data_IF_075242572682
#
_entry.id   IF_075242572682
#
_cell.length_a   1.000
_cell.length_b   1.000
_cell.length_c   1.000
_cell.angle_alpha   90.00
_cell.angle_beta   90.00
_cell.angle_gamma   90.00
#
_symmetry.space_group_name_H-M   'P 1'
#
loop_
_entity.id
_entity.type
_entity.pdbx_description
1 polymer ?
#
# COMPACT_ATOMS: atom_id res chain seq x y z
N UNK A 1 -39.25 -36.50 60.37
CA UNK A 1 -38.35 -36.94 59.51
C UNK A 1 -38.45 -36.25 58.35
N UNK A 2 -38.21 -35.46 57.66
CA UNK A 2 -38.17 -34.32 57.14
C UNK A 2 -36.82 -34.60 56.05
N UNK A 3 -37.34 -35.14 54.71
CA UNK A 3 -36.32 -35.69 53.28
C UNK A 3 -36.65 -34.20 52.84
N UNK A 4 -35.57 -33.40 52.27
CA UNK A 4 -35.26 -32.51 51.37
C UNK A 4 -34.74 -33.01 49.97
N UNK A 5 -35.70 -32.85 48.57
CA UNK A 5 -34.81 -32.85 47.19
C UNK A 5 -33.75 -32.17 46.86
N UNK A 6 -33.07 -32.88 46.91
CA UNK A 6 -31.44 -32.56 46.21
C UNK A 6 -31.67 -32.38 44.99
N UNK A 7 -32.00 -30.70 44.09
CA UNK A 7 -32.00 -30.35 43.08
C UNK A 7 -30.88 -30.44 42.03
N UNK A 8 -30.58 -30.89 40.85
CA UNK A 8 -29.48 -31.89 40.38
C UNK A 8 -29.35 -30.27 39.20
N UNK A 9 -28.32 -29.38 39.43
CA UNK A 9 -28.17 -28.12 38.54
C UNK A 9 -27.01 -28.82 37.34
N UNK A 10 -27.29 -29.11 36.10
CA UNK A 10 -26.96 -29.64 35.15
C UNK A 10 -26.18 -28.29 34.30
N UNK A 11 -24.90 -27.76 34.13
CA UNK A 11 -24.49 -26.71 33.42
C UNK A 11 -24.60 -27.23 32.21
N UNK A 12 -25.24 -26.07 30.92
CA UNK A 12 -25.17 -25.94 30.00
C UNK A 12 -24.12 -25.49 29.28
N UNK A 13 -23.18 -26.27 28.94
CA UNK A 13 -22.03 -25.69 28.61
C UNK A 13 -22.07 -25.00 27.02
N UNK A 14 -22.35 -23.51 26.68
CA UNK A 14 -22.55 -22.99 25.23
C UNK A 14 -21.35 -22.88 24.59
N UNK A 15 -21.49 -23.98 23.57
CA UNK A 15 -19.94 -23.87 22.74
C UNK A 15 -20.15 -23.31 21.53
N UNK A 16 -19.24 -22.19 22.11
CA UNK A 16 -19.30 -21.13 21.08
C UNK A 16 -18.63 -21.34 19.49
N UNK A 17 -19.09 -21.73 18.61
CA UNK A 17 -18.67 -22.64 17.10
C UNK A 17 -17.89 -21.03 17.20
N UNK A 18 -16.74 -21.06 16.75
CA UNK A 18 -15.89 -19.74 15.95
C UNK A 18 -16.19 -20.13 13.90
N UNK A 19 -17.33 -19.99 13.89
CA UNK A 19 -16.84 -19.94 12.62
C UNK A 19 -16.01 -19.74 11.76
N UNK A 20 -14.89 -20.10 11.71
CA UNK A 20 -13.83 -19.39 10.48
C UNK A 20 -14.40 -19.28 9.04
N UNK A 21 -14.35 -18.34 8.91
CA UNK A 21 -14.85 -17.79 7.65
C UNK A 21 -13.39 -18.31 6.60
N UNK A 22 -13.60 -19.66 6.02
CA UNK A 22 -12.53 -19.73 4.94
C UNK A 22 -12.90 -18.51 3.78
N UNK A 23 -12.12 -17.66 3.56
CA UNK A 23 -12.32 -17.16 2.14
C UNK A 23 -12.18 -18.13 0.81
N UNK A 24 -13.26 -17.94 0.43
CA UNK A 24 -13.39 -18.99 -1.01
C UNK A 24 -12.15 -17.72 -1.58
N UNK A 25 -11.06 -18.22 -2.31
CA UNK A 25 -10.49 -17.56 -3.32
C UNK A 25 -11.17 -17.81 -4.74
N UNK A 26 -11.48 -16.91 -4.94
CA UNK A 26 -12.19 -17.04 -6.69
C UNK A 26 -11.01 -16.80 -7.52
N UNK A 27 -10.60 -17.65 -8.86
CA UNK A 27 -9.58 -17.59 -9.35
C UNK A 27 -10.39 -16.61 -10.49
N UNK A 28 -9.18 -15.47 -10.41
CA UNK A 28 -8.96 -14.51 -11.29
C UNK A 28 -9.43 -15.07 -12.83
N UNK A 29 -10.39 -14.50 -13.59
CA UNK A 29 -10.31 -14.95 -15.33
C UNK A 29 -10.05 -13.65 -16.50
N UNK A 30 -8.93 -14.07 -16.21
CA UNK A 30 -8.54 -13.43 -17.60
C UNK A 30 -9.88 -12.84 -19.03
N UNK A 31 -9.94 -12.20 -19.43
CA UNK A 31 -11.12 -12.14 -20.59
C UNK A 31 -10.37 -11.71 -21.53
N UNK A 32 -10.44 -12.46 -22.55
CA UNK A 32 -9.88 -12.03 -24.34
C UNK A 32 -8.28 -11.87 -23.95
N UNK A 33 -7.72 -12.18 -22.86
CA UNK A 33 -6.20 -11.94 -22.48
C UNK A 33 -5.75 -10.38 -22.49
N UNK A 34 -7.23 -9.71 -22.71
CA UNK A 34 -6.75 -8.01 -22.62
C UNK A 34 -6.77 -7.96 -20.97
N UNK A 35 -7.93 -8.30 -19.95
CA UNK A 35 -8.25 -8.17 -18.79
C UNK A 35 -8.64 -9.06 -18.08
N UNK A 36 -7.87 -8.73 -16.52
CA UNK A 36 -8.45 -9.65 -15.64
C UNK A 36 -9.11 -8.59 -14.51
N UNK A 37 -9.76 -9.95 -14.03
CA UNK A 37 -10.75 -9.36 -12.76
C UNK A 37 -10.35 -10.62 -12.08
N UNK A 38 -10.55 -9.72 -10.41
CA UNK A 38 -10.51 -10.31 -9.27
C UNK A 38 -11.46 -9.90 -8.25
N UNK A 39 -12.33 -10.96 -7.65
CA UNK A 39 -13.14 -10.38 -6.89
C UNK A 39 -13.41 -11.02 -5.45
N UNK A 40 -13.30 -10.90 -4.28
CA UNK A 40 -13.27 -11.69 -2.87
C UNK A 40 -13.58 -11.04 -2.04
N UNK A 41 -14.08 -11.69 -0.72
CA UNK A 41 -14.33 -10.98 0.73
C UNK A 41 -12.40 -11.00 1.20
N UNK A 42 -12.05 -10.01 1.72
CA UNK A 42 -10.76 -9.69 2.52
C UNK A 42 -10.90 -9.40 3.87
N UNK A 43 -10.80 -9.92 4.53
CA UNK A 43 -10.88 -9.56 6.31
C UNK A 43 -10.16 -8.14 6.45
N UNK A 44 -10.76 -7.50 7.74
CA UNK A 44 -10.02 -6.08 8.26
C UNK A 44 -8.21 -6.95 8.93
N UNK A 45 -7.97 -5.62 8.42
CA UNK A 45 -6.80 -5.86 8.67
C UNK A 45 -5.72 -7.01 7.77
N UNK A 46 -6.17 -8.05 6.58
CA UNK A 46 -5.63 -8.49 6.09
C UNK A 46 -4.96 -7.34 5.23
N UNK A 47 -4.06 -8.12 3.91
CA UNK A 47 -3.71 -7.32 3.15
C UNK A 47 -3.73 -7.54 1.35
N UNK A 48 -4.35 -6.59 0.66
CA UNK A 48 -4.48 -6.32 -0.64
C UNK A 48 -2.97 -6.38 -1.05
N UNK A 49 -2.11 -6.69 -2.04
CA UNK A 49 -0.94 -6.65 -2.66
C UNK A 49 -1.10 -7.16 -4.24
N UNK A 50 -0.85 -5.71 -4.88
CA UNK A 50 -0.83 -5.44 -6.20
C UNK A 50 0.60 -5.31 -6.27
N UNK A 51 1.28 -6.03 -7.61
CA UNK A 51 2.57 -5.63 -8.01
C UNK A 51 2.80 -5.70 -9.91
N UNK A 52 2.80 -4.64 -10.16
CA UNK A 52 3.03 -4.14 -11.54
C UNK A 52 4.34 -3.94 -12.08
N UNK A 53 4.59 -3.48 -13.49
CA UNK A 53 5.66 -3.43 -13.56
C UNK A 53 5.55 -1.93 -14.78
N UNK A 54 4.50 -2.33 -15.60
CA UNK A 54 4.80 -0.89 -16.58
C UNK A 54 2.83 -0.70 -16.39
N UNK A 55 2.65 0.71 -16.16
CA UNK A 55 1.64 0.99 -16.21
C UNK A 55 0.71 1.68 -14.58
N UNK A 56 -0.11 2.06 -14.58
CA UNK A 56 -0.27 3.04 -13.39
C UNK A 56 -1.12 1.77 -12.06
N UNK A 57 -1.33 2.18 -11.40
CA UNK A 57 -1.97 1.10 -10.46
C UNK A 57 -2.75 2.61 -9.61
N UNK A 58 -4.00 2.54 -9.54
CA UNK A 58 -5.21 2.93 -8.72
C UNK A 58 -6.23 2.25 -7.94
N UNK A 59 -6.04 2.93 -6.57
CA UNK A 59 -6.83 2.09 -5.55
C UNK A 59 -8.08 3.22 -4.89
N UNK A 60 -9.39 2.68 -4.95
CA UNK A 60 -10.30 3.50 -4.42
C UNK A 60 -10.92 2.88 -3.30
N UNK A 61 -11.59 3.98 -2.30
CA UNK A 61 -12.70 2.56 -1.59
C UNK A 61 -13.64 2.04 -2.18
N UNK A 62 -13.70 0.77 -1.91
CA UNK A 62 -15.18 0.45 -2.01
C UNK A 62 -16.70 0.89 -1.39
N UNK A 63 -17.46 0.62 -1.79
CA UNK A 63 -18.96 0.93 -0.96
C UNK A 63 -19.26 -0.52 -0.36
N UNK A 64 -18.51 -1.48 -0.41
CA UNK A 64 -19.46 -2.86 -0.14
C UNK A 64 -18.22 -3.45 0.77
N UNK A 65 -18.27 -4.76 1.13
CA UNK A 65 -17.43 -5.65 1.65
C UNK A 65 -16.49 -6.30 0.72
N UNK A 66 -16.63 -6.41 -0.41
CA UNK A 66 -15.59 -6.95 -1.33
C UNK A 66 -14.92 -5.83 -1.63
N UNK A 67 -13.78 -6.49 -2.13
CA UNK A 67 -12.46 -6.32 -2.49
C UNK A 67 -12.29 -6.55 -4.04
N UNK A 68 -12.58 -5.73 -5.28
CA UNK A 68 -12.40 -5.87 -6.53
C UNK A 68 -11.22 -5.43 -7.12
N UNK A 69 -10.51 -6.04 -7.61
CA UNK A 69 -9.36 -5.71 -8.65
C UNK A 69 -9.48 -6.18 -10.15
N UNK A 70 -9.45 -4.87 -10.61
CA UNK A 70 -9.09 -5.07 -12.26
C UNK A 70 -8.23 -4.49 -13.10
N UNK A 71 -7.51 -5.14 -13.78
CA UNK A 71 -6.41 -5.04 -14.98
C UNK A 71 -6.64 -4.79 -16.43
N UNK A 72 -5.97 -3.77 -16.89
CA UNK A 72 -6.68 -3.52 -18.33
C UNK A 72 -5.10 -3.26 -19.02
N UNK A 73 -4.73 -4.47 -20.09
CA UNK A 73 -3.55 -4.35 -20.68
C UNK A 73 -3.76 -3.57 -21.50
N UNK A 74 -3.28 -3.04 -22.62
CA UNK A 74 -2.79 -1.85 -23.86
C UNK A 74 -1.57 -2.30 -23.89
N UNK A 75 -1.34 -2.51 -25.55
CA UNK A 75 -0.27 -2.71 -26.44
C UNK A 75 0.32 -1.19 -26.92
N UNK A 76 1.12 -0.81 -26.62
CA UNK A 76 1.62 0.00 -26.90
C UNK A 76 2.50 -0.04 -28.77
N UNK A 77 3.05 0.43 -29.93
CA UNK A 77 4.24 0.53 -30.60
C UNK A 77 4.10 -0.82 -30.57
N UNK A 78 3.52 -1.79 -31.73
CA UNK A 78 3.76 -3.23 -31.78
C UNK A 78 4.20 -3.87 -30.53
N UNK A 79 3.44 -3.85 -28.96
CA UNK A 79 3.46 -4.44 -27.87
C UNK A 79 3.07 -5.67 -28.42
N UNK A 80 3.19 -6.90 -27.70
CA UNK A 80 2.63 -8.34 -27.42
C UNK A 80 1.59 -8.57 -26.38
N UNK A 81 0.37 -8.80 -26.45
CA UNK A 81 -0.50 -8.39 -24.82
C UNK A 81 -0.02 -9.74 -24.64
N UNK A 82 0.38 -10.79 -25.49
CA UNK A 82 0.24 -12.52 -24.78
C UNK A 82 1.77 -12.66 -24.30
N UNK A 83 2.56 -11.92 -24.13
CA UNK A 83 3.87 -11.47 -23.24
C UNK A 83 3.44 -10.97 -21.80
N UNK A 84 2.17 -10.87 -21.31
CA UNK A 84 1.91 -10.57 -19.98
C UNK A 84 0.84 -11.32 -19.99
N UNK A 85 1.26 -12.02 -18.38
CA UNK A 85 0.31 -12.78 -17.68
C UNK A 85 -0.24 -12.34 -16.17
N UNK A 86 -1.37 -12.54 -15.99
CA UNK A 86 -1.83 -12.43 -14.63
C UNK A 86 -1.80 -13.36 -13.56
N UNK A 87 -1.30 -13.46 -12.28
CA UNK A 87 -1.23 -14.30 -11.41
C UNK A 87 -1.80 -14.07 -10.06
N UNK A 88 -2.21 -14.81 -9.33
CA UNK A 88 -3.21 -14.77 -7.76
C UNK A 88 -2.43 -15.54 -6.83
N UNK A 89 -2.24 -15.24 -5.62
CA UNK A 89 -2.10 -15.83 -4.93
C UNK A 89 -2.73 -15.34 -3.34
N UNK A 90 -3.48 -16.30 -3.01
CA UNK A 90 -4.12 -16.16 -1.75
C UNK A 90 -3.04 -16.28 -0.39
N UNK A 91 -2.86 -14.99 0.74
CA UNK A 91 -1.94 -14.80 1.58
C UNK A 91 -2.84 -15.36 2.82
N UNK A 92 -1.89 -16.29 3.85
CA UNK A 92 -2.30 -17.12 4.60
C UNK A 92 -3.16 -16.31 5.46
N UNK A 93 -3.16 -14.35 6.33
CA UNK A 93 -4.26 -14.00 6.91
C UNK A 93 -5.68 -13.83 6.20
N UNK A 94 -6.06 -14.60 5.36
CA UNK A 94 -7.15 -14.01 3.83
C UNK A 94 -7.26 -13.17 3.01
N UNK A 95 -6.08 -12.53 2.72
CA UNK A 95 -5.39 -11.31 1.85
C UNK A 95 -4.94 -11.64 0.34
N UNK A 96 -4.62 -11.14 -0.49
CA UNK A 96 -4.77 -11.39 -2.12
C UNK A 96 -3.47 -10.88 -2.44
N UNK A 97 -2.34 -11.66 -3.50
CA UNK A 97 -1.40 -11.34 -3.90
C UNK A 97 -1.99 -11.54 -5.43
N UNK A 98 -2.02 -9.91 -6.49
CA UNK A 98 -1.98 -9.77 -7.68
C UNK A 98 -0.46 -9.34 -8.45
N UNK A 99 -0.62 -10.19 -9.68
CA UNK A 99 0.68 -9.50 -10.38
C UNK A 99 0.44 -9.81 -11.81
N UNK A 100 1.26 -8.77 -12.33
CA UNK A 100 1.00 -8.52 -13.82
C UNK A 100 2.49 -8.98 -14.13
N UNK A 101 3.37 -10.05 -14.93
CA UNK A 101 4.24 -10.42 -15.07
C UNK A 101 4.51 -10.44 -16.66
N UNK A 102 5.41 -9.92 -17.21
CA UNK A 102 6.40 -10.07 -18.31
C UNK A 102 7.39 -11.13 -18.71
N UNK A 103 6.78 -12.11 -19.53
CA UNK A 103 7.68 -13.12 -20.02
C UNK A 103 7.64 -14.30 -19.22
N UNK A 104 7.63 -15.53 -19.87
CA UNK A 104 7.74 -16.34 -18.79
C UNK A 104 8.62 -16.92 -17.74
N UNK A 105 10.01 -16.16 -17.29
CA UNK A 105 10.65 -16.40 -16.43
C UNK A 105 10.66 -15.19 -15.06
N UNK A 106 8.99 -14.39 -15.38
CA UNK A 106 8.43 -13.63 -14.22
C UNK A 106 8.12 -14.45 -13.07
N UNK A 107 8.63 -13.98 -11.85
CA UNK A 107 7.66 -13.97 -11.06
C UNK A 107 7.77 -12.97 -9.62
N UNK A 108 6.38 -13.35 -8.77
CA UNK A 108 6.60 -11.89 -8.08
C UNK A 108 6.08 -12.55 -6.38
N UNK A 109 6.55 -12.44 -5.32
CA UNK A 109 5.93 -12.47 -4.21
C UNK A 109 5.31 -11.40 -3.57
N UNK A 110 5.05 -11.43 -2.16
CA UNK A 110 4.73 -10.67 -1.34
C UNK A 110 5.91 -9.08 -0.94
N UNK A 111 7.06 -9.23 -1.36
CA UNK A 111 8.11 -8.34 -1.06
C UNK A 111 8.61 -7.75 -2.19
N UNK A 112 8.75 -8.53 -3.17
CA UNK A 112 9.59 -8.41 -4.36
C UNK A 112 8.67 -8.68 -5.97
N UNK A 113 8.87 -8.45 -6.93
CA UNK A 113 8.93 -8.54 -8.34
C UNK A 113 10.24 -9.15 -9.20
N UNK A 114 10.44 -10.64 -9.42
CA UNK A 114 11.29 -10.88 -10.27
C UNK A 114 11.66 -11.23 -11.17
N UNK A 115 12.25 -10.99 -12.08
CA UNK A 115 12.35 -11.24 -13.46
C UNK A 115 13.71 -11.68 -14.19
N UNK A 116 13.66 -13.13 -14.34
CA UNK A 116 14.98 -14.18 -14.42
C UNK A 116 15.15 -14.06 -16.37
N UNK A 117 15.35 -12.09 -16.83
CA UNK A 117 15.65 -12.18 -18.31
C UNK A 117 16.94 -12.74 -18.68
N UNK A 118 17.56 -14.17 -18.61
CA UNK A 118 18.86 -14.58 -19.13
C UNK A 118 18.86 -14.45 -20.74
N UNK A 119 19.69 -12.83 -21.02
CA UNK A 119 19.71 -12.78 -21.80
C UNK A 119 19.24 -12.34 -23.50
N UNK A 120 18.03 -12.58 -23.11
CA UNK A 120 17.16 -12.43 -24.77
C UNK A 120 16.39 -10.87 -24.95
N UNK A 121 17.92 -10.21 -24.90
CA UNK A 121 17.48 -8.67 -25.10
C UNK A 121 16.90 -8.10 -26.11
N UNK A 122 16.03 -9.11 -26.85
CA UNK A 122 15.80 -8.66 -27.94
C UNK A 122 13.96 -7.87 -28.37
N UNK A 123 12.95 -7.74 -27.43
CA UNK A 123 12.17 -7.05 -27.49
C UNK A 123 11.45 -6.21 -26.03
N UNK A 124 11.28 -4.99 -26.30
CA UNK A 124 11.10 -4.12 -25.55
C UNK A 124 9.51 -4.37 -25.32
N UNK A 125 8.92 -5.19 -24.76
CA UNK A 125 7.41 -4.92 -24.57
C UNK A 125 6.53 -3.78 -23.87
N UNK A 126 6.08 -2.65 -25.04
CA UNK A 126 5.53 -1.82 -24.92
C UNK A 126 3.88 -2.49 -24.62
N UNK A 127 3.91 -3.48 -23.67
CA UNK A 127 2.74 -3.28 -22.89
C UNK A 127 2.78 -2.37 -21.67
N UNK A 128 1.49 -1.77 -21.36
CA UNK A 128 1.00 -1.59 -20.15
C UNK A 128 -0.16 -2.31 -20.20
N UNK A 129 -0.05 -2.28 -18.55
CA UNK A 129 -1.00 -2.90 -17.74
C UNK A 129 -1.62 -1.89 -16.40
N UNK A 130 -2.70 -1.38 -16.84
CA UNK A 130 -3.29 -0.17 -15.94
C UNK A 130 -4.33 -1.05 -14.54
N UNK A 131 -4.20 -0.94 -13.70
CA UNK A 131 -4.77 -2.02 -12.26
C UNK A 131 -5.75 -0.18 -11.71
N UNK A 132 -6.86 -0.90 -11.14
CA UNK A 132 -8.02 -0.22 -10.52
C UNK A 132 -7.98 -1.34 -9.47
N UNK A 133 -8.17 -0.85 -8.26
CA UNK A 133 -8.79 -1.61 -6.69
C UNK A 133 -9.54 -1.10 -6.54
N UNK A 134 -10.73 -1.80 -5.93
CA UNK A 134 -11.79 -0.98 -5.08
C UNK A 134 -11.52 -1.77 -3.68
N UNK A 135 -11.24 -1.12 -3.25
CA UNK A 135 -10.40 -1.63 -1.55
C UNK A 135 -11.57 -1.45 -0.21
N UNK A 136 -11.76 -2.62 0.50
CA UNK A 136 -13.16 -2.46 1.37
C UNK A 136 -12.14 -1.73 2.65
N UNK A 137 -13.32 -1.20 3.62
CA UNK A 137 -12.53 -0.71 4.95
C UNK A 137 -11.83 -1.36 5.63
N UNK A 138 -10.99 -1.31 6.68
CA UNK A 138 -10.06 -1.72 7.18
C UNK A 138 -8.90 -2.89 6.62
N UNK A 139 -8.99 -2.42 5.16
CA UNK A 139 -7.84 -3.49 4.68
C UNK A 139 -6.96 -3.31 3.95
N UNK A 140 -5.65 -3.71 4.07
CA UNK A 140 -4.66 -2.64 4.55
C UNK A 140 -4.22 -3.00 2.73
N UNK A 141 -2.83 -2.17 1.93
CA UNK A 141 -3.03 -1.92 0.78
C UNK A 141 -1.42 -1.97 0.30
N UNK A 142 -0.87 -3.00 -0.23
CA UNK A 142 0.43 -2.68 -0.66
C UNK A 142 0.27 -2.64 -2.00
N UNK A 143 1.04 -1.71 -2.86
CA UNK A 143 0.53 -1.61 -4.40
C UNK A 143 2.25 -0.81 -5.18
N UNK A 144 2.63 -1.91 -5.67
CA UNK A 144 4.46 -1.25 -6.18
C UNK A 144 3.74 -1.67 -8.12
N UNK A 145 4.83 -0.53 -8.59
CA UNK A 145 4.77 -0.44 -9.93
C UNK A 145 6.32 0.10 -10.33
N UNK A 146 6.56 -0.35 -11.15
CA UNK A 146 8.46 -0.04 -12.08
C UNK A 146 8.13 1.71 -12.45
N UNK A 147 7.21 1.67 -13.45
CA UNK A 147 7.05 2.48 -14.63
C UNK A 147 5.13 3.00 -14.41
N UNK A 148 5.23 4.15 -14.02
CA UNK A 148 3.54 4.09 -14.08
C UNK A 148 3.70 4.85 -12.70
N UNK A 149 2.61 5.99 -12.40
CA UNK A 149 2.39 6.23 -11.34
C UNK A 149 1.15 5.28 -9.95
N UNK A 150 1.58 5.48 -8.57
CA UNK A 150 0.49 5.02 -7.98
C UNK A 150 -0.41 5.53 -7.10
N UNK A 151 -1.95 5.64 -7.27
CA UNK A 151 -2.65 6.57 -6.93
C UNK A 151 -3.58 5.47 -5.77
N UNK A 152 -3.15 5.82 -4.52
CA UNK A 152 -4.68 5.24 -3.22
C UNK A 152 -5.16 6.16 -2.85
N UNK A 153 -6.13 6.45 -3.26
CA UNK A 153 -7.72 7.49 -2.54
C UNK A 153 -8.77 6.26 -1.65
N UNK A 154 -8.51 7.27 -0.52
CA UNK A 154 -9.89 6.87 0.80
C UNK A 154 -9.61 5.76 1.41
N UNK A 155 -8.29 5.11 1.50
CA UNK A 155 -7.79 3.80 2.40
C UNK A 155 -7.98 4.40 4.18
N UNK A 156 -8.56 3.23 4.76
CA UNK A 156 -8.89 3.16 6.17
C UNK A 156 -7.81 2.86 6.85
N UNK A 157 -7.00 1.96 6.34
CA UNK A 157 -5.89 1.06 6.94
C UNK A 157 -4.62 1.74 6.43
N UNK A 158 -3.67 0.26 6.92
CA UNK A 158 -2.16 0.60 6.48
C UNK A 158 -1.93 1.09 4.78
N UNK A 159 -1.46 1.85 4.52
CA UNK A 159 -1.02 1.85 2.94
C UNK A 159 0.62 1.83 2.79
N UNK A 160 0.85 0.97 1.71
CA UNK A 160 2.82 0.87 1.30
C UNK A 160 2.48 0.99 -0.07
N UNK A 161 2.93 2.33 -0.87
CA UNK A 161 3.06 2.64 -2.17
C UNK A 161 4.07 2.86 -2.70
N UNK A 162 4.57 1.81 -3.90
CA UNK A 162 6.29 2.01 -4.01
C UNK A 162 6.09 2.35 -5.71
N UNK A 163 6.68 2.98 -6.71
CA UNK A 163 7.01 3.07 -7.87
C UNK A 163 8.87 3.22 -7.79
N UNK A 164 8.82 3.32 -9.31
CA UNK A 164 10.68 3.40 -9.20
C UNK A 164 10.40 4.95 -10.44
N UNK A 165 9.42 4.95 -11.59
CA UNK A 165 9.48 5.80 -12.28
C UNK A 165 7.82 6.30 -12.44
N UNK A 166 7.73 7.25 -11.57
CA UNK A 166 6.39 7.48 -11.58
C UNK A 166 5.56 8.35 -10.14
N UNK A 167 4.45 9.10 -9.89
CA UNK A 167 4.09 10.14 -8.67
C UNK A 167 3.60 9.21 -7.68
N UNK A 168 3.58 8.97 -6.34
CA UNK A 168 3.09 8.26 -5.57
C UNK A 168 2.45 9.75 -4.97
N UNK A 169 0.97 9.40 -5.27
CA UNK A 169 -0.06 9.97 -4.15
C UNK A 169 -1.06 8.97 -3.25
N UNK A 170 -0.93 9.09 -1.69
CA UNK A 170 -1.69 8.18 -1.20
C UNK A 170 -2.34 9.17 -0.33
N UNK A 171 -3.87 8.73 0.07
CA UNK A 171 -4.66 9.63 0.87
C UNK A 171 -4.84 8.50 1.67
N UNK A 172 -5.51 8.38 3.21
CA UNK A 172 -5.72 7.59 4.05
C UNK A 172 -6.38 8.20 5.34
N UNK A 173 -7.33 8.04 5.55
CA UNK A 173 -8.18 8.39 6.77
C UNK A 173 -7.98 7.73 7.89
N UNK A 174 -7.41 6.36 7.95
CA UNK A 174 -7.17 5.40 9.32
C UNK A 174 -5.84 5.05 9.53
N UNK A 175 -5.09 5.00 8.85
CA UNK A 175 -3.78 4.23 8.83
C UNK A 175 -2.65 4.97 8.58
N UNK A 176 -1.27 4.22 8.94
CA UNK A 176 0.00 4.98 8.50
C UNK A 176 0.02 5.02 6.95
N UNK A 177 0.86 5.62 6.09
CA UNK A 177 1.28 5.47 4.94
C UNK A 177 2.93 5.14 4.72
N UNK A 178 2.74 4.63 3.91
CA UNK A 178 4.32 4.24 4.40
C UNK A 178 4.21 5.05 2.42
N UNK A 179 5.39 5.16 2.01
CA UNK A 179 5.76 5.70 0.17
C UNK A 179 7.20 5.94 -0.41
N UNK A 180 7.13 5.15 -1.20
CA UNK A 180 8.36 5.60 -1.93
C UNK A 180 8.66 5.50 -3.62
N UNK A 181 9.29 6.48 -3.92
CA UNK A 181 9.49 6.43 -5.70
C UNK A 181 11.30 6.91 -5.71
N UNK A 182 11.71 6.32 -6.62
CA UNK A 182 12.99 7.25 -7.76
C UNK A 182 12.71 8.23 -8.12
N UNK A 183 12.35 8.24 -9.51
CA UNK A 183 11.89 9.26 -10.36
C UNK A 183 10.52 9.54 -10.10
N UNK A 184 10.38 10.46 -9.02
CA UNK A 184 9.07 11.12 -9.10
C UNK A 184 8.75 11.91 -7.61
N UNK A 185 7.55 12.34 -7.27
CA UNK A 185 7.03 13.14 -6.53
C UNK A 185 6.41 12.16 -5.12
N UNK A 186 6.58 12.08 -3.73
CA UNK A 186 5.48 11.61 -3.07
C UNK A 186 4.71 12.87 -2.42
N UNK A 187 3.59 12.31 -2.22
CA UNK A 187 2.44 13.14 -1.74
C UNK A 187 1.55 12.45 -1.02
N UNK A 188 1.44 12.28 0.49
CA UNK A 188 0.51 11.73 1.23
C UNK A 188 -0.16 12.73 2.32
N UNK A 189 -1.56 12.17 2.65
CA UNK A 189 -2.22 12.94 2.97
C UNK A 189 -3.10 11.99 4.26
N UNK A 190 -2.68 12.14 5.41
CA UNK A 190 -3.87 11.17 6.44
C UNK A 190 -4.30 12.42 7.29
N UNK A 191 -5.99 12.14 7.95
CA UNK A 191 -6.70 12.52 9.01
C UNK A 191 -6.15 11.79 10.37
N UNK A 192 -6.01 10.35 10.27
CA UNK A 192 -5.54 9.54 11.60
C UNK A 192 -4.41 9.06 11.17
N UNK A 193 -3.73 8.59 11.74
CA UNK A 193 -2.52 8.59 12.36
C UNK A 193 -2.19 6.84 12.77
N UNK A 194 -3.06 5.82 12.60
CA UNK A 194 -3.32 4.29 13.32
C UNK A 194 -1.62 4.89 14.45
N UNK A 195 -1.15 3.39 14.44
CA UNK A 195 0.45 3.03 15.09
C UNK A 195 1.64 2.83 14.62
N UNK A 196 1.48 2.97 13.96
CA UNK A 196 2.61 2.55 12.98
C UNK A 196 3.73 4.05 12.70
N UNK A 197 4.53 3.80 12.10
CA UNK A 197 5.81 4.86 11.48
C UNK A 197 5.59 4.76 10.24
N UNK A 198 5.96 5.94 9.83
CA UNK A 198 5.71 6.96 8.60
C UNK A 198 7.04 7.28 7.96
N UNK A 199 7.14 6.61 6.63
CA UNK A 199 8.64 6.03 6.40
C UNK A 199 7.97 6.67 4.48
N UNK A 200 8.94 7.97 4.31
CA UNK A 200 8.62 8.27 2.89
C UNK A 200 10.31 8.62 2.16
N UNK A 201 10.16 8.51 0.92
CA UNK A 201 11.80 8.39 0.18
C UNK A 201 11.63 8.69 -1.18
N UNK A 202 11.77 9.47 -1.66
CA UNK A 202 12.00 9.36 -3.09
C UNK A 202 13.88 9.69 -3.09
N UNK A 203 14.22 9.97 -4.60
CA UNK A 203 15.36 10.05 -5.13
C UNK A 203 15.51 11.31 -5.41
N UNK A 204 14.90 11.21 -6.34
CA UNK A 204 14.20 12.78 -7.48
C UNK A 204 13.13 13.07 -7.51
N UNK A 205 12.66 14.21 -6.39
CA UNK A 205 11.32 14.26 -6.17
C UNK A 205 11.35 15.36 -5.04
N UNK A 206 10.42 15.74 -4.62
CA UNK A 206 9.54 16.33 -3.24
C UNK A 206 8.81 15.61 -2.72
N UNK A 207 8.95 15.83 -1.16
CA UNK A 207 7.53 15.04 -0.47
C UNK A 207 7.00 16.05 0.01
N UNK A 208 5.73 16.00 -0.04
CA UNK A 208 4.72 16.53 0.84
C UNK A 208 3.88 15.71 1.58
N UNK A 209 3.40 15.96 2.81
CA UNK A 209 3.12 15.21 3.62
C UNK A 209 1.98 16.46 4.12
N UNK A 210 0.32 16.19 3.99
CA UNK A 210 -0.53 16.78 4.51
C UNK A 210 -0.92 16.10 6.06
N UNK A 211 -0.70 16.38 7.38
CA UNK A 211 -0.53 15.61 8.49
C UNK A 211 -1.84 16.47 9.52
N UNK A 212 -2.40 15.39 9.87
CA UNK A 212 -3.43 15.73 11.14
C UNK A 212 -2.50 17.15 12.44
N UNK A 213 -3.23 18.31 12.83
CA UNK A 213 -2.58 18.98 13.79
C UNK A 213 -2.33 18.33 14.84
N UNK A 214 -2.92 17.30 15.12
CA UNK A 214 -2.91 16.44 16.24
C UNK A 214 -1.36 15.94 16.35
N UNK A 215 -0.62 15.76 15.15
CA UNK A 215 0.47 15.00 15.05
C UNK A 215 1.54 15.03 16.42
N UNK A 216 2.26 13.84 16.98
CA UNK A 216 3.10 13.61 17.47
C UNK A 216 4.20 12.82 17.18
N UNK A 217 5.27 13.03 17.17
CA UNK A 217 6.52 12.01 16.03
C UNK A 217 7.70 12.21 16.63
N UNK A 218 9.13 11.62 16.71
CA UNK A 218 9.83 11.72 16.32
C UNK A 218 10.28 11.74 14.85
N UNK A 219 10.93 12.74 14.78
CA UNK A 219 10.65 13.07 13.40
C UNK A 219 12.40 13.47 12.53
N UNK A 220 12.65 12.60 11.28
CA UNK A 220 14.06 12.56 10.57
C UNK A 220 13.44 12.98 9.32
N UNK A 221 14.49 14.32 9.00
CA UNK A 221 13.40 14.94 7.15
C UNK A 221 15.52 14.77 6.70
N UNK A 222 15.74 14.50 5.95
CA UNK A 222 16.99 14.02 5.09
C UNK A 222 16.85 14.96 3.55
N UNK A 223 17.69 15.97 3.05
CA UNK A 223 17.55 15.83 1.50
C UNK A 223 19.62 16.44 1.20
N UNK A 224 20.08 15.97 0.32
CA UNK A 224 21.07 16.78 -0.29
C UNK A 224 21.20 18.15 -1.07
N UNK A 225 19.79 17.96 -2.22
CA UNK A 225 19.76 19.06 -2.51
C UNK A 225 18.72 19.52 -3.20
N UNK A 226 18.18 20.43 -1.91
CA UNK A 226 16.44 20.75 -0.99
C UNK A 226 16.54 21.45 -0.02
N UNK A 227 15.31 21.75 0.37
CA UNK A 227 15.25 22.49 1.67
C UNK A 227 14.22 21.70 2.74
N UNK A 228 14.16 22.21 4.05
CA UNK A 228 12.56 21.88 4.62
C UNK A 228 11.59 22.91 5.04
N UNK A 229 10.17 22.22 4.82
CA UNK A 229 9.56 23.15 5.06
C UNK A 229 8.38 22.33 6.27
N UNK A 230 7.71 23.67 7.45
CA UNK A 230 7.50 22.85 8.10
C UNK A 230 6.60 23.74 8.54
N UNK A 231 4.78 23.18 8.76
CA UNK A 231 3.87 24.40 9.91
C UNK A 231 3.33 23.92 11.29
N UNK A 232 4.57 22.93 11.73
CA UNK A 232 4.74 21.94 12.96
C UNK A 232 5.67 22.68 13.69
N UNK A 233 5.50 23.00 15.18
CA UNK A 233 6.45 23.73 15.73
C UNK A 233 7.00 22.49 16.39
N UNK A 234 8.37 22.34 16.24
CA UNK A 234 9.78 21.24 15.82
C UNK A 234 10.44 21.24 17.70
N UNK A 235 10.53 20.95 18.53
CA UNK A 235 11.65 21.10 19.35
C UNK A 235 12.65 20.68 18.53
N UNK A 236 13.89 20.69 18.31
CA UNK A 236 14.99 20.21 17.67
C UNK A 236 16.19 19.26 18.21
N UNK A 237 16.36 18.47 18.17
CA UNK A 237 17.22 17.89 18.70
C UNK A 237 19.00 17.85 17.61
N UNK A 238 19.81 17.75 18.54
CA UNK A 238 21.22 17.37 17.83
C UNK A 238 21.60 18.46 17.13
N UNK A 239 22.86 18.33 16.30
CA UNK A 239 22.87 19.00 15.10
C UNK A 239 22.18 19.58 14.14
N UNK A 240 21.29 20.34 14.25
CA UNK A 240 20.92 20.94 12.64
C UNK A 240 22.17 21.45 11.35
N UNK A 241 21.83 20.77 10.51
CA UNK A 241 22.33 21.32 9.14
C UNK A 241 21.37 21.63 7.89
N UNK A 242 21.83 22.41 6.74
CA UNK A 242 20.97 22.24 5.90
C UNK A 242 20.41 21.09 5.17
N UNK A 243 21.32 20.23 5.39
CA UNK A 243 20.66 18.57 4.58
C UNK A 243 20.38 17.79 5.71
N UNK A 244 19.86 18.09 6.83
CA UNK A 244 19.45 17.69 7.99
C UNK A 244 18.75 17.82 8.87
N UNK A 245 17.74 17.46 9.42
CA UNK A 245 16.59 18.33 10.21
C UNK A 245 15.86 17.38 11.38
N UNK A 246 16.29 17.19 12.69
CA UNK A 246 16.05 15.87 13.84
C UNK A 246 15.35 16.64 14.70
N UNK A 247 14.13 16.04 15.01
CA UNK A 247 13.32 16.97 16.42
C UNK A 247 12.13 16.08 16.55
N UNK A 248 11.38 17.13 17.69
CA UNK A 248 9.94 16.48 18.49
C UNK A 248 9.15 17.24 17.45
N UNK A 249 8.44 16.73 17.59
CA UNK A 249 6.55 17.02 16.94
C UNK A 249 5.83 16.69 18.60
N UNK A 250 5.26 17.80 19.12
CA UNK A 250 4.45 17.38 20.10
C UNK A 250 5.12 16.45 20.80
N UNK A 251 4.53 15.57 22.09
CA UNK A 251 5.40 14.52 22.62
C UNK A 251 6.59 13.64 21.94
N UNK A 252 6.67 13.84 20.92
CA UNK A 252 7.24 12.48 20.74
C UNK A 252 6.55 11.07 20.39
N UNK A 253 7.52 9.99 19.94
CA UNK A 253 6.63 8.66 19.91
C UNK A 253 6.95 8.06 18.67
N UNK A 254 5.79 8.14 17.90
CA UNK A 254 6.08 7.46 16.53
C UNK A 254 7.22 7.79 15.30
N UNK A 255 7.98 7.27 14.97
CA UNK A 255 9.10 7.59 14.15
C UNK A 255 8.11 8.29 12.75
N UNK A 256 8.77 9.94 12.16
CA UNK A 256 8.40 9.93 11.06
C UNK A 256 10.00 10.18 10.49
N UNK A 257 9.93 9.77 9.07
CA UNK A 257 10.94 10.05 8.57
C UNK A 257 11.06 10.31 6.88
N UNK A 258 11.42 11.23 6.44
CA UNK A 258 11.50 11.44 5.23
C UNK A 258 12.81 11.77 4.56
N UNK A 259 13.26 11.20 3.30
CA UNK A 259 14.09 11.16 3.01
C UNK A 259 14.04 11.83 1.18
N UNK A 260 14.71 12.95 0.72
CA UNK A 260 15.25 13.13 -0.63
C UNK A 260 16.62 12.95 -1.32
N UNK A 261 16.88 13.17 -2.35
CA UNK A 261 18.02 12.78 -2.90
C UNK A 261 18.34 14.62 -3.51
N UNK A 262 16.82 15.08 -4.38
CA UNK A 262 17.14 16.26 -5.00
C UNK A 262 15.41 16.49 -5.12
N UNK A 263 15.32 17.28 -4.47
CA UNK A 263 13.95 18.33 -4.19
C UNK A 263 13.63 18.32 -1.98
N UNK A 264 12.49 18.88 -1.99
CA UNK A 264 12.10 19.57 -0.82
C UNK A 264 11.06 18.66 -0.20
N UNK A 265 11.34 18.35 1.04
CA UNK A 265 10.32 17.75 2.17
C UNK A 265 9.73 19.11 2.38
N UNK A 266 8.41 18.94 2.90
CA UNK A 266 7.42 20.16 3.30
C UNK A 266 6.73 19.15 4.43
N UNK A 267 6.46 19.52 5.54
CA UNK A 267 5.15 19.01 6.70
C UNK A 267 4.22 19.98 6.53
N UNK A 268 2.76 19.50 6.22
CA UNK A 268 1.79 20.69 6.35
C UNK A 268 0.78 20.19 7.37
N UNK A 269 -0.03 20.75 7.87
CA UNK A 269 -1.20 20.67 8.86
C UNK A 269 -2.42 20.29 8.03
N UNK A 270 -2.91 19.61 8.01
CA UNK A 270 -4.14 19.00 7.09
C UNK A 270 -5.71 19.63 7.90
N UNK A 271 -5.72 20.50 6.69
CA UNK A 271 -7.35 21.25 7.57
C UNK A 271 -8.49 20.09 8.03
#
# INVERSE_FOLDING_TARGET
MNRSPLALVIPVALAMSAATATAQATTGTADNGTRFNWNGTVPAGAWIIVRNMNGSVSVKPSTGRTADISAIKRAERGGDLSMVRFTTKPLANGGMLVCALWGDNSNCDEDSYHSNNNGNHGRRNNVEVEFTVSLPSGVNVKVGSVNGDVEVAGATAEVSATTVNGDVRAVSSGGPVNATTVNGDVRASMRALGSGDLRYTTVNGSIQLDLPASLSADVELRTVNGGFETDFPMTLTGRVSPRRLSGKIGNGGRELRASTVNGSITLRKSS
#
